data_IF_146489574730
#
_entry.id   IF_146489574730
#
_cell.length_a   1.000
_cell.length_b   1.000
_cell.length_c   1.000
_cell.angle_alpha   90.00
_cell.angle_beta   90.00
_cell.angle_gamma   90.00
#
_symmetry.space_group_name_H-M   'P 1'
#
loop_
_entity.id
_entity.type
_entity.pdbx_description
1 polymer ?
#
# COMPACT_ATOMS: atom_id res chain seq x y z
N UNK A 1 15.32 11.45 48.14
CA UNK A 1 16.32 11.66 46.41
C UNK A 1 15.28 10.90 45.82
N UNK A 2 14.17 11.84 45.42
CA UNK A 2 13.11 12.06 44.03
C UNK A 2 13.84 12.10 42.88
N UNK A 3 14.04 11.11 42.14
CA UNK A 3 14.40 11.29 40.79
C UNK A 3 13.23 11.22 39.92
N UNK A 4 13.52 12.76 39.14
CA UNK A 4 12.75 13.12 38.01
C UNK A 4 12.72 12.72 36.62
N UNK A 5 12.06 11.91 35.96
CA UNK A 5 12.06 11.26 35.02
C UNK A 5 11.47 12.50 34.14
N UNK A 6 12.48 13.10 33.13
CA UNK A 6 11.94 14.38 32.48
C UNK A 6 12.11 13.66 31.36
N UNK A 7 10.52 13.36 31.09
CA UNK A 7 9.64 13.57 29.46
C UNK A 7 10.00 14.06 28.46
N UNK A 8 11.06 14.31 28.05
CA UNK A 8 11.40 15.18 26.71
C UNK A 8 10.13 14.30 25.58
N UNK A 9 8.87 15.37 25.57
CA UNK A 9 8.08 15.17 24.27
C UNK A 9 8.82 15.99 22.98
N UNK A 10 9.11 15.07 21.96
CA UNK A 10 9.90 15.68 20.70
C UNK A 10 8.08 16.14 19.95
N UNK A 11 7.70 16.99 20.38
CA UNK A 11 6.76 17.47 19.45
C UNK A 11 7.72 17.75 17.95
N UNK A 12 7.84 16.74 17.19
CA UNK A 12 7.70 16.79 15.39
C UNK A 12 6.81 17.89 15.08
N UNK A 13 7.01 18.94 15.09
CA UNK A 13 6.02 20.12 13.96
C UNK A 13 5.97 18.69 12.55
N UNK A 14 5.18 18.36 12.30
CA UNK A 14 4.17 17.85 10.75
C UNK A 14 3.97 18.85 10.46
N UNK A 15 4.81 19.67 9.60
CA UNK A 15 4.73 20.02 8.49
C UNK A 15 4.43 19.39 7.18
N UNK A 16 2.70 19.55 6.87
CA UNK A 16 2.00 19.24 6.22
C UNK A 16 2.25 19.50 5.26
N UNK A 17 3.67 18.47 4.38
CA UNK A 17 3.94 19.11 2.70
C UNK A 17 2.72 18.60 1.70
N UNK A 18 1.84 19.62 1.08
CA UNK A 18 1.25 19.36 0.94
C UNK A 18 0.81 17.84 -0.07
N UNK A 19 -0.43 17.26 -0.05
CA UNK A 19 -0.38 16.04 -0.80
C UNK A 19 -0.53 16.39 -2.12
N UNK A 20 -0.54 15.22 -3.44
CA UNK A 20 -1.14 15.71 -4.56
C UNK A 20 -1.85 16.49 -4.50
N UNK A 21 -2.43 17.50 -5.84
CA UNK A 21 -3.34 18.23 -6.50
C UNK A 21 -4.18 16.71 -7.45
N UNK A 22 -5.45 17.15 -7.52
CA UNK A 22 -5.92 16.31 -8.62
C UNK A 22 -5.09 16.54 -9.76
N UNK A 23 -4.84 17.96 -10.44
CA UNK A 23 -4.04 18.49 -11.42
C UNK A 23 -2.73 17.95 -11.26
N UNK A 24 -2.18 17.69 -10.42
CA UNK A 24 -0.90 17.23 -10.27
C UNK A 24 -0.98 15.48 -10.46
N UNK A 25 -1.83 15.15 -10.09
CA UNK A 25 -1.60 13.66 -10.00
C UNK A 25 -2.30 13.45 -11.76
N UNK A 26 -3.05 14.25 -12.27
CA UNK A 26 -3.21 14.06 -13.63
C UNK A 26 -2.14 14.44 -14.65
N UNK A 27 -1.24 15.34 -14.45
CA UNK A 27 -0.39 15.42 -15.07
C UNK A 27 0.78 14.94 -14.99
N UNK A 28 0.83 13.67 -13.66
CA UNK A 28 1.96 12.58 -13.74
C UNK A 28 0.97 11.71 -14.61
N UNK A 29 0.16 11.01 -14.48
CA UNK A 29 -1.00 9.83 -15.41
C UNK A 29 -0.15 9.88 -16.71
N UNK A 30 -0.57 11.16 -17.71
CA UNK A 30 -0.42 11.81 -18.79
C UNK A 30 0.78 12.22 -19.05
N UNK A 31 2.03 11.91 -18.40
CA UNK A 31 3.48 12.19 -18.47
C UNK A 31 3.64 13.61 -18.89
N UNK A 32 2.41 14.63 -18.13
CA UNK A 32 3.27 16.31 -18.58
C UNK A 32 3.97 16.28 -17.32
N UNK A 33 4.12 15.90 -16.29
CA UNK A 33 5.15 15.99 -15.48
C UNK A 33 5.53 15.12 -14.74
N UNK A 34 6.84 14.96 -14.47
CA UNK A 34 8.08 14.02 -14.53
C UNK A 34 7.77 13.49 -12.73
N UNK A 35 7.56 12.80 -11.88
CA UNK A 35 7.96 12.82 -10.56
C UNK A 35 9.23 12.27 -10.48
N UNK A 36 9.86 13.15 -8.95
CA UNK A 36 11.27 12.74 -8.90
C UNK A 36 11.17 11.10 -8.01
N UNK A 37 10.24 10.39 -7.82
CA UNK A 37 10.21 9.33 -6.89
C UNK A 37 11.53 8.52 -8.38
N UNK A 38 12.41 8.23 -7.77
CA UNK A 38 13.51 7.60 -8.11
C UNK A 38 13.10 5.87 -8.47
N UNK A 39 12.02 5.40 -7.77
CA UNK A 39 11.77 4.24 -7.74
C UNK A 39 10.74 3.51 -7.88
N UNK A 40 11.03 2.51 -9.23
CA UNK A 40 10.07 1.61 -9.89
C UNK A 40 9.55 0.56 -9.15
N UNK A 41 8.54 0.70 -8.47
CA UNK A 41 7.70 -0.71 -8.14
C UNK A 41 7.44 -1.93 -8.83
N UNK A 42 7.32 -3.04 -8.62
CA UNK A 42 6.49 -3.94 -8.96
C UNK A 42 5.11 -4.30 -8.73
N UNK A 43 4.03 -4.62 -9.22
CA UNK A 43 2.87 -5.08 -8.88
C UNK A 43 2.64 -6.19 -7.85
N UNK A 44 2.14 -5.59 -6.78
CA UNK A 44 1.80 -6.31 -5.72
C UNK A 44 1.26 -8.25 -5.61
N UNK A 45 1.40 -8.65 -6.61
CA UNK A 45 0.92 -10.12 -7.29
C UNK A 45 2.22 -10.67 -8.37
N UNK A 46 1.60 -12.24 -8.01
CA UNK A 46 2.55 -13.31 -8.46
C UNK A 46 2.47 -12.79 -10.11
N UNK A 47 4.33 -12.75 -10.71
CA UNK A 47 4.45 -12.74 -12.09
C UNK A 47 3.48 -13.84 -13.05
N UNK A 48 3.18 -12.93 -13.99
CA UNK A 48 2.41 -13.30 -15.02
C UNK A 48 0.85 -13.15 -14.57
N UNK A 49 0.36 -13.12 -13.24
CA UNK A 49 -0.78 -12.81 -13.06
C UNK A 49 -1.54 -10.93 -13.36
N UNK A 50 -2.80 -11.28 -13.29
CA UNK A 50 -3.45 -9.98 -13.98
C UNK A 50 -4.66 -9.72 -12.93
N UNK A 51 -4.88 -8.86 -12.59
CA UNK A 51 -5.83 -7.82 -11.98
C UNK A 51 -6.36 -6.28 -12.47
N UNK A 52 -7.47 -6.27 -12.28
CA UNK A 52 -8.35 -5.22 -12.76
C UNK A 52 -7.91 -3.78 -11.50
N UNK A 53 -7.26 -3.22 -11.70
CA UNK A 53 -7.24 -1.81 -10.74
C UNK A 53 -8.14 -0.79 -11.00
N UNK A 54 -9.35 -1.08 -10.25
CA UNK A 54 -10.28 -0.19 -9.52
C UNK A 54 -10.47 0.69 -9.18
N UNK A 55 -9.70 1.06 -8.34
CA UNK A 55 -9.87 2.43 -7.80
C UNK A 55 -8.43 3.29 -7.40
N UNK A 56 -8.18 4.28 -7.56
CA UNK A 56 -6.61 4.95 -7.50
C UNK A 56 -6.63 6.25 -7.15
N UNK A 57 -5.53 6.69 -6.68
CA UNK A 57 -5.59 7.92 -6.04
C UNK A 57 -6.98 8.76 -6.11
N UNK A 58 -7.01 9.81 -5.07
CA UNK A 58 -7.65 10.62 -4.99
C UNK A 58 -9.14 10.38 -5.81
N UNK A 59 -9.72 9.40 -5.78
CA UNK A 59 -10.89 8.78 -5.97
C UNK A 59 -12.03 9.59 -4.89
N UNK A 60 -13.08 9.21 -5.63
CA UNK A 60 -13.92 10.21 -5.31
C UNK A 60 -14.88 9.01 -4.13
N UNK A 61 -14.75 7.48 -4.72
CA UNK A 61 -16.10 6.89 -3.94
C UNK A 61 -14.82 6.81 -2.28
N UNK A 62 -14.16 6.38 -2.00
CA UNK A 62 -13.40 5.70 -0.44
C UNK A 62 -11.78 6.25 -0.74
N UNK A 63 -11.15 6.83 -1.26
CA UNK A 63 -9.34 7.28 -1.32
C UNK A 63 -9.46 9.07 -1.67
N UNK A 64 -10.79 10.22 -1.21
CA UNK A 64 -10.48 11.16 -1.57
C UNK A 64 -9.51 11.74 -0.12
N UNK A 65 -8.68 12.14 -0.84
CA UNK A 65 -7.42 12.94 -0.02
C UNK A 65 -6.41 11.69 -0.16
N UNK A 66 -6.62 10.45 -0.54
CA UNK A 66 -5.50 9.40 -0.50
C UNK A 66 -5.10 8.74 -1.79
N UNK A 67 -3.75 8.61 -1.58
CA UNK A 67 -2.89 8.23 -2.98
C UNK A 67 -2.86 6.28 -2.59
N UNK A 68 -4.17 6.06 -2.78
CA UNK A 68 -4.43 4.65 -2.74
C UNK A 68 -4.40 3.81 -3.87
N UNK A 69 -4.50 2.65 -3.54
CA UNK A 69 -4.78 1.29 -4.94
C UNK A 69 -5.10 0.78 -4.72
N UNK A 70 -6.27 0.20 -5.19
CA UNK A 70 -7.29 -1.24 -5.09
C UNK A 70 -7.17 -2.02 -6.38
N UNK A 71 -6.69 -3.02 -5.93
CA UNK A 71 -6.93 -4.09 -7.24
C UNK A 71 -7.40 -5.29 -6.54
N UNK A 72 -8.83 -5.32 -7.71
CA UNK A 72 -9.64 -6.40 -7.54
C UNK A 72 -9.12 -7.54 -7.34
N UNK A 73 -9.26 -8.86 -6.79
CA UNK A 73 -8.93 -9.73 -6.46
C UNK A 73 -9.71 -10.86 -5.18
N UNK A 74 -9.87 -12.05 -5.89
CA UNK A 74 -10.90 -12.85 -4.84
C UNK A 74 -9.68 -13.42 -3.61
N UNK A 75 -10.95 -13.71 -3.06
CA UNK A 75 -9.89 -14.16 -1.07
C UNK A 75 -9.47 -15.05 -1.87
N UNK A 76 -7.81 -15.09 -0.99
CA UNK A 76 -6.92 -16.12 -1.05
C UNK A 76 -6.03 -15.88 -2.15
N UNK A 77 -5.79 -14.43 -2.74
CA UNK A 77 -4.93 -14.49 -4.06
C UNK A 77 -3.65 -14.14 -3.52
N UNK A 78 -2.47 -14.45 -4.16
CA UNK A 78 -1.50 -14.48 -3.49
C UNK A 78 -0.82 -12.96 -3.81
N UNK A 79 -0.46 -12.29 -2.45
CA UNK A 79 -0.28 -10.81 -2.49
C UNK A 79 1.55 -11.34 -2.29
N UNK A 80 2.44 -10.00 -3.13
CA UNK A 80 3.65 -10.00 -3.12
C UNK A 80 4.29 -9.14 -2.75
N UNK A 81 5.43 -8.73 -1.78
CA UNK A 81 6.37 -7.87 -1.95
C UNK A 81 6.30 -6.83 -2.86
N UNK A 82 5.85 -5.25 -3.14
CA UNK A 82 6.78 -4.87 -4.48
C UNK A 82 7.83 -4.06 -4.66
N UNK A 83 8.36 -4.58 -3.11
CA UNK A 83 10.03 -4.00 -2.86
C UNK A 83 10.79 -5.13 -1.77
N UNK A 84 11.83 -5.19 -1.98
CA UNK A 84 12.93 -5.78 -0.74
C UNK A 84 12.70 -5.02 0.48
N UNK A 85 12.34 -5.30 1.59
CA UNK A 85 12.41 -4.39 2.82
C UNK A 85 12.47 -5.27 4.26
N UNK A 86 12.13 -4.38 5.73
CA UNK A 86 12.01 -5.14 6.68
C UNK A 86 10.32 -5.02 7.42
N UNK A 87 9.85 -6.37 7.58
CA UNK A 87 8.25 -6.09 7.85
C UNK A 87 8.61 -5.68 9.55
N UNK A 88 7.51 -4.27 9.57
CA UNK A 88 7.43 -3.80 10.67
C UNK A 88 6.90 -4.04 11.64
N UNK A 89 5.00 -4.38 11.20
CA UNK A 89 3.63 -4.47 11.33
C UNK A 89 3.40 -5.58 10.72
N UNK A 90 1.66 -6.51 11.28
CA UNK A 90 1.55 -7.13 10.72
C UNK A 90 0.32 -7.03 11.83
N UNK A 91 -1.12 -7.47 10.82
CA UNK A 91 -2.37 -8.00 11.80
C UNK A 91 -2.69 -9.30 10.85
N UNK A 92 -3.36 -10.11 11.48
CA UNK A 92 -3.79 -11.33 10.54
C UNK A 92 -5.18 -12.12 11.47
N UNK A 93 -5.71 -12.15 12.45
CA UNK A 93 -6.46 -12.39 13.43
C UNK A 93 -8.05 -11.85 13.14
N UNK A 94 -8.28 -10.94 12.25
CA UNK A 94 -9.58 -10.05 12.40
C UNK A 94 -10.11 -11.46 11.12
N UNK A 95 -11.52 -11.58 10.92
CA UNK A 95 -12.50 -12.49 10.38
C UNK A 95 -13.98 -11.40 9.87
N UNK A 96 -13.78 -10.29 10.44
CA UNK A 96 -14.53 -9.09 10.66
C UNK A 96 -14.51 -8.20 9.28
N UNK A 97 -15.45 -7.44 8.53
CA UNK A 97 -15.15 -7.01 6.97
C UNK A 97 -16.86 -6.47 6.68
N UNK A 98 -16.48 -4.98 6.55
CA UNK A 98 -17.74 -4.48 5.78
C UNK A 98 -17.80 -3.47 5.93
N UNK A 99 -19.08 -2.33 5.77
CA UNK A 99 -18.93 -0.74 5.30
C UNK A 99 -19.43 -0.08 6.72
N UNK A 100 -18.97 -0.45 8.04
CA UNK A 100 -19.64 -0.04 9.20
C UNK A 100 -18.58 0.41 9.51
N UNK A 101 -18.30 1.63 10.38
CA UNK A 101 -17.21 2.22 11.26
C UNK A 101 -16.55 1.51 12.18
N UNK A 102 -17.64 0.80 12.89
CA UNK A 102 -17.07 -0.54 13.65
C UNK A 102 -15.75 -1.56 13.33
N UNK A 103 -15.56 -1.36 11.85
CA UNK A 103 -14.82 -2.38 11.42
C UNK A 103 -13.24 -1.83 10.58
N UNK A 104 -13.24 -0.49 10.97
CA UNK A 104 -11.98 0.35 11.03
C UNK A 104 -10.51 -0.77 11.00
N UNK A 105 -10.64 -1.10 12.63
CA UNK A 105 -9.75 -1.49 13.46
C UNK A 105 -9.35 -3.04 12.80
N UNK A 106 -10.43 -3.29 12.27
CA UNK A 106 -10.36 -4.90 11.74
C UNK A 106 -9.59 -5.88 10.75
N UNK A 107 -8.83 -4.34 9.93
CA UNK A 107 -8.27 -5.20 8.44
C UNK A 107 -6.97 -5.87 8.99
N UNK A 108 -6.71 -7.01 8.26
CA UNK A 108 -5.66 -7.14 8.35
C UNK A 108 -4.36 -6.66 7.47
N UNK A 109 -3.48 -6.85 8.17
CA UNK A 109 -1.96 -5.96 6.88
C UNK A 109 -1.18 -6.88 7.55
N UNK A 110 0.12 -5.79 6.38
CA UNK A 110 1.36 -6.04 6.32
C UNK A 110 1.62 -4.11 6.32
N UNK A 111 3.12 -4.33 7.11
CA UNK A 111 3.54 -2.88 6.65
C UNK A 111 4.99 -3.26 6.67
N UNK A 112 5.72 -3.16 5.30
CA UNK A 112 7.12 -3.40 5.06
C UNK A 112 7.86 -2.08 5.00
N UNK A 113 9.10 -1.67 5.77
CA UNK A 113 10.08 -0.66 5.33
C UNK A 113 11.32 -1.01 4.58
N UNK A 114 11.38 -0.07 3.68
CA UNK A 114 12.35 -0.30 2.85
C UNK A 114 13.46 0.35 3.16
N UNK A 115 14.86 0.26 2.62
CA UNK A 115 15.98 0.67 2.73
C UNK A 115 16.04 2.06 2.81
N UNK A 116 15.63 2.60 1.82
CA UNK A 116 15.45 4.26 1.93
C UNK A 116 14.49 4.93 3.12
N UNK A 117 14.23 3.73 3.42
CA UNK A 117 13.30 4.50 4.91
C UNK A 117 11.38 4.90 4.25
N UNK A 118 10.83 4.44 3.24
CA UNK A 118 9.72 4.67 2.28
C UNK A 118 9.00 3.15 2.83
N UNK A 119 7.53 3.19 2.95
CA UNK A 119 6.90 2.08 3.42
C UNK A 119 5.98 1.32 2.44
N UNK A 120 5.78 0.07 2.48
CA UNK A 120 4.41 -0.07 1.69
C UNK A 120 3.49 -0.66 2.63
N UNK A 121 2.12 -0.55 2.60
CA UNK A 121 0.86 -0.82 3.37
C UNK A 121 0.12 -1.94 2.29
N UNK A 122 -0.37 -3.05 3.11
CA UNK A 122 -0.76 -4.25 2.28
C UNK A 122 -2.10 -4.43 3.19
N UNK A 123 -3.24 -3.78 2.83
CA UNK A 123 -4.44 -4.17 3.38
C UNK A 123 -5.61 -4.98 3.10
N UNK A 124 -6.55 -5.49 4.34
CA UNK A 124 -8.13 -6.23 3.78
C UNK A 124 -7.53 -7.86 3.95
N UNK A 125 -6.14 -8.00 4.13
CA UNK A 125 -5.83 -9.09 3.91
C UNK A 125 -6.68 -10.29 4.64
N UNK A 126 -6.45 -11.44 4.01
CA UNK A 126 -7.80 -12.98 4.78
C UNK A 126 -7.15 -13.01 6.14
N UNK A 127 -8.28 -13.55 7.11
CA UNK A 127 -7.95 -14.19 8.22
C UNK A 127 -6.98 -15.18 8.16
N UNK A 128 -5.74 -15.43 9.11
CA UNK A 128 -4.59 -15.84 9.17
C UNK A 128 -3.87 -15.96 7.62
N UNK A 129 -3.85 -14.99 6.70
CA UNK A 129 -3.54 -15.20 5.09
C UNK A 129 -2.09 -14.10 5.60
N UNK A 130 -1.66 -13.91 6.37
CA UNK A 130 -0.39 -13.36 6.58
C UNK A 130 0.51 -13.74 6.75
N UNK A 131 1.74 -14.35 5.84
CA UNK A 131 2.85 -15.49 5.98
C UNK A 131 4.14 -14.96 6.44
N UNK A 132 4.47 -13.52 7.06
CA UNK A 132 5.52 -13.35 7.80
C UNK A 132 5.17 -12.38 8.53
N UNK A 133 6.48 -12.55 9.81
CA UNK A 133 6.30 -11.55 10.68
C UNK A 133 7.23 -10.50 11.35
N UNK A 134 6.59 -9.06 11.72
CA UNK A 134 7.34 -8.40 12.32
C UNK A 134 8.90 -8.81 12.38
N UNK A 135 10.06 -8.35 11.74
CA UNK A 135 11.16 -8.40 11.75
C UNK A 135 11.59 -9.21 10.56
N UNK A 136 11.06 -9.64 9.70
CA UNK A 136 11.23 -10.80 8.80
C UNK A 136 12.12 -10.08 7.54
N UNK A 137 12.92 -10.00 6.74
CA UNK A 137 13.56 -9.52 5.48
C UNK A 137 12.97 -10.33 4.31
N UNK A 138 12.34 -9.60 3.85
CA UNK A 138 11.56 -9.90 2.28
C UNK A 138 12.12 -8.84 1.30
N UNK A 139 12.20 -10.02 -0.27
CA UNK A 139 12.70 -9.81 -1.37
C UNK A 139 11.42 -9.29 -2.21
N UNK A 140 11.70 -8.42 -3.00
CA UNK A 140 10.78 -7.91 -4.13
C UNK A 140 10.29 -9.19 -5.22
N UNK A 141 8.80 -9.57 -4.71
CA UNK A 141 8.66 -10.32 -5.53
C UNK A 141 7.93 -11.38 -4.67
N UNK A 142 8.54 -11.94 -3.30
CA UNK A 142 7.95 -12.91 -2.35
C UNK A 142 6.90 -13.12 -2.10
N UNK A 143 5.83 -14.07 -2.02
CA UNK A 143 4.67 -13.93 -1.03
C UNK A 143 4.90 -13.71 0.17
N UNK A 144 3.92 -13.00 0.13
CA UNK A 144 4.01 -12.47 1.84
C UNK A 144 2.52 -12.83 2.31
N UNK A 145 1.30 -12.72 1.78
CA UNK A 145 0.20 -12.99 2.50
C UNK A 145 -0.77 -13.70 1.55
N UNK A 146 -2.20 -13.54 1.19
CA UNK A 146 -3.32 -13.14 0.78
C UNK A 146 -3.95 -12.74 1.34
N UNK A 147 -4.83 -12.27 -0.04
CA UNK A 147 -6.36 -10.99 -0.40
C UNK A 147 -7.05 -11.74 0.50
N UNK A 148 -8.41 -10.49 0.84
CA UNK A 148 -9.41 -10.75 1.87
C UNK A 148 -10.21 -9.95 1.29
N UNK A 149 -11.13 -9.33 2.51
CA UNK A 149 -12.33 -8.35 2.87
C UNK A 149 -12.16 -8.06 4.43
N UNK A 150 -11.42 -7.96 4.76
CA UNK A 150 -11.45 -7.79 6.84
C UNK A 150 -10.98 -6.11 6.89
N UNK A 151 -11.66 -5.69 7.34
CA UNK A 151 -11.89 -4.33 7.71
C UNK A 151 -12.70 -3.08 6.84
N UNK A 152 -12.46 -2.43 6.86
CA UNK A 152 -13.58 -1.37 6.27
C UNK A 152 -13.47 -1.68 4.56
N UNK A 153 -14.46 -2.70 4.30
CA UNK A 153 -14.37 -3.24 2.65
C UNK A 153 -15.58 -3.49 2.24
N UNK A 154 -16.07 -3.05 1.07
CA UNK A 154 -16.75 -3.32 0.29
C UNK A 154 -17.25 -5.02 -0.50
N UNK A 155 -16.08 -5.65 -0.80
CA UNK A 155 -15.62 -6.52 -1.61
C UNK A 155 -14.02 -7.11 -1.79
N UNK A 156 -14.26 -8.40 -1.65
CA UNK A 156 -13.10 -8.74 -1.76
C UNK A 156 -11.29 -7.94 -2.86
N UNK A 157 -10.74 -7.34 -2.21
CA UNK A 157 -9.56 -6.84 -2.98
C UNK A 157 -8.27 -6.63 -2.17
N UNK A 158 -7.29 -6.07 -2.43
CA UNK A 158 -5.99 -5.63 -1.90
C UNK A 158 -5.91 -4.15 -1.93
N UNK A 159 -6.17 -3.20 -1.02
CA UNK A 159 -5.87 -2.20 -0.50
C UNK A 159 -4.48 -1.71 -0.35
N UNK A 160 -3.93 -0.58 -1.44
CA UNK A 160 -2.39 -0.85 -1.18
C UNK A 160 -2.11 0.89 -0.84
N UNK A 161 -0.76 1.09 -0.20
CA UNK A 161 -0.41 2.50 -0.20
C UNK A 161 0.88 2.51 -0.12
N UNK A 162 1.71 3.81 -0.50
CA UNK A 162 3.01 3.80 -0.15
C UNK A 162 3.57 5.28 0.02
N UNK A 163 4.03 5.19 1.61
CA UNK A 163 5.03 6.29 2.08
C UNK A 163 6.08 6.49 1.67
N UNK A 164 6.97 7.97 1.90
CA UNK A 164 8.13 8.11 1.84
C UNK A 164 8.43 8.01 3.47
N UNK A 165 9.95 8.31 3.36
CA UNK A 165 10.50 7.95 4.84
C UNK A 165 9.98 9.06 6.09
N UNK A 166 9.52 9.80 5.48
CA UNK A 166 8.40 11.14 6.03
C UNK A 166 7.14 10.96 6.21
N UNK A 167 6.33 10.02 5.59
CA UNK A 167 5.48 9.52 5.57
C UNK A 167 4.25 10.45 5.02
N UNK A 168 4.75 11.24 4.20
CA UNK A 168 3.97 11.72 2.76
C UNK A 168 3.99 10.16 2.15
N UNK A 169 2.55 10.16 2.02
CA UNK A 169 1.59 9.28 0.19
C UNK A 169 2.60 9.46 -0.84
N UNK A 170 2.94 8.42 -1.41
CA UNK A 170 3.46 8.62 -2.87
C UNK A 170 2.39 8.35 -4.11
N UNK A 171 2.48 8.74 -4.61
CA UNK A 171 2.26 8.35 -6.49
C UNK A 171 3.31 7.51 -7.31
N UNK A 172 3.03 5.68 -6.88
CA UNK A 172 4.32 5.24 -7.27
C UNK A 172 4.17 4.88 -9.25
N UNK A 173 5.35 4.60 -9.44
CA UNK A 173 5.16 4.00 -10.73
C UNK A 173 5.18 2.73 -10.77
N UNK A 174 4.76 2.06 -11.25
CA UNK A 174 4.39 0.06 -11.60
C UNK A 174 5.48 -0.05 -13.17
N UNK A 175 6.11 -1.01 -13.28
CA UNK A 175 6.75 -1.83 -14.07
C UNK A 175 5.45 -3.23 -14.11
N UNK A 176 4.75 -2.96 -15.57
CA UNK A 176 3.78 -4.30 -16.14
C UNK A 176 4.50 -4.36 -17.22
N UNK A 177 3.47 -5.47 -18.06
CA UNK A 177 3.83 -6.18 -19.10
C UNK A 177 3.53 -4.82 -19.99
N UNK A 178 3.03 -3.93 -19.97
CA UNK A 178 3.13 -2.02 -21.07
C UNK A 178 4.38 -1.57 -20.91
N UNK A 179 5.23 -1.76 -19.91
CA UNK A 179 6.36 -0.88 -19.61
C UNK A 179 6.04 -0.29 -18.38
N UNK A 180 6.89 0.69 -17.86
CA UNK A 180 6.54 1.43 -16.64
C UNK A 180 5.48 2.47 -16.89
N UNK A 181 4.70 2.86 -16.07
CA UNK A 181 3.12 3.57 -15.85
C UNK A 181 2.88 3.81 -14.67
N UNK A 182 2.24 5.06 -14.67
CA UNK A 182 1.39 4.97 -13.69
C UNK A 182 0.45 4.49 -13.96
N UNK A 183 -0.66 3.91 -12.72
CA UNK A 183 -1.89 3.37 -12.77
C UNK A 183 -3.28 4.13 -12.89
N UNK A 184 -4.11 3.19 -14.46
CA UNK A 184 -5.06 4.08 -14.53
C UNK A 184 -6.32 3.26 -13.78
N UNK A 185 -7.06 3.54 -12.89
CA UNK A 185 -8.50 2.82 -12.72
C UNK A 185 -9.53 2.13 -14.26
N UNK A 186 -10.03 1.03 -13.78
CA UNK A 186 -10.91 0.56 -14.80
C UNK A 186 -9.91 -0.17 -16.04
N UNK A 187 -8.31 -0.41 -15.64
CA UNK A 187 -7.66 -1.05 -16.57
C UNK A 187 -7.07 -2.35 -16.06
N UNK A 188 -6.90 -3.56 -16.39
CA UNK A 188 -5.86 -4.57 -16.35
C UNK A 188 -4.62 -4.68 -16.27
N UNK A 189 -4.03 -4.84 -15.12
CA UNK A 189 -2.41 -4.96 -15.35
C UNK A 189 -2.06 -6.21 -14.95
N UNK A 190 -0.97 -6.49 -15.71
CA UNK A 190 -0.12 -8.27 -15.77
C UNK A 190 1.18 -8.01 -15.12
N UNK A 191 1.51 -8.37 -14.30
CA UNK A 191 2.90 -8.41 -13.59
C UNK A 191 3.68 -8.93 -14.17
N UNK A 192 4.65 -8.69 -14.41
CA UNK A 192 6.43 -8.44 -14.63
C UNK A 192 7.29 -8.53 -13.53
N UNK A 193 7.35 -9.06 -12.59
CA UNK A 193 7.97 -9.33 -11.48
C UNK A 193 8.84 -10.20 -11.42
N UNK A 194 10.19 -10.10 -12.60
CA UNK A 194 11.41 -10.81 -12.51
C UNK A 194 12.38 -9.95 -11.86
#
# INVERSE_FOLDING_TARGET
MKSYYLLILFLVSLQSQGQLSDSEIRDLKRGRAVDDSSFVYTLPYENGKRYLFVQGANSKFSHKGELSFDFKMAKGTKICAVRGGVVIATKSDSDKGGLKDEYLDDGNHIIIRHADGSFAHYWHLEQNGVFVSPGDTVVKGQTIGASGNTGYSAFPHLHFQLFDAGGKEILPRFKTSKGVVYLRPGRWYKSTNN
#
